data_IF_785203490992
#
_entry.id   IF_785203490992
#
_cell.length_a   1.000
_cell.length_b   1.000
_cell.length_c   1.000
_cell.angle_alpha   90.00
_cell.angle_beta   90.00
_cell.angle_gamma   90.00
#
_symmetry.space_group_name_H-M   'P 1'
#
loop_
_entity.id
_entity.type
_entity.pdbx_description
1 polymer ?
#
# COMPACT_ATOMS: atom_id res chain seq x y z
N UNK A 1 -22.84 3.73 -11.84
CA UNK A 1 -21.53 4.12 -12.12
C UNK A 1 -20.46 2.96 -12.51
N UNK A 2 -19.81 3.11 -13.65
CA UNK A 2 -19.10 1.89 -14.29
C UNK A 2 -17.84 1.77 -13.07
N UNK A 3 -17.30 0.82 -12.46
CA UNK A 3 -16.87 1.10 -11.31
C UNK A 3 -15.10 0.59 -12.09
N UNK A 4 -14.08 0.65 -11.95
CA UNK A 4 -12.93 0.53 -11.92
C UNK A 4 -12.66 -0.02 -11.23
N UNK A 5 -11.66 -1.54 -11.40
CA UNK A 5 -11.50 -2.48 -10.48
C UNK A 5 -9.98 -3.06 -11.10
N UNK A 6 -8.92 -2.86 -10.74
CA UNK A 6 -8.03 -4.19 -10.70
C UNK A 6 -8.27 -5.55 -10.57
N UNK A 7 -8.74 -5.81 -11.27
CA UNK A 7 -8.88 -7.72 -11.28
C UNK A 7 -8.40 -8.76 -10.85
N UNK A 8 -6.86 -8.59 -11.58
CA UNK A 8 -5.57 -9.65 -11.25
C UNK A 8 -4.30 -9.25 -11.74
N UNK A 9 -3.42 -9.98 -11.12
CA UNK A 9 -1.95 -9.72 -11.35
C UNK A 9 -2.03 -10.88 -12.21
N UNK A 10 -1.52 -10.82 -13.60
CA UNK A 10 -0.46 -12.29 -14.46
C UNK A 10 1.05 -11.80 -13.67
N UNK A 11 2.27 -12.92 -14.19
CA UNK A 11 3.02 -12.66 -13.34
C UNK A 11 3.98 -13.74 -14.78
N UNK A 12 5.07 -13.26 -15.02
CA UNK A 12 6.10 -13.64 -16.32
C UNK A 12 7.34 -13.29 -15.56
N UNK A 13 7.64 -14.61 -14.71
CA UNK A 13 8.88 -14.77 -14.37
C UNK A 13 10.22 -14.52 -14.94
N UNK A 14 9.97 -15.07 -16.12
CA UNK A 14 10.73 -14.88 -17.77
C UNK A 14 11.39 -13.60 -17.49
N UNK A 15 10.48 -12.91 -17.63
CA UNK A 15 11.07 -11.04 -18.00
C UNK A 15 11.94 -10.72 -16.87
N UNK A 16 12.70 -11.76 -15.45
CA UNK A 16 13.38 -10.99 -15.00
C UNK A 16 15.02 -11.18 -14.95
N UNK A 17 15.69 -10.15 -15.04
CA UNK A 17 16.97 -9.76 -15.36
C UNK A 17 17.84 -9.53 -14.10
N UNK A 18 19.04 -9.07 -14.22
CA UNK A 18 19.84 -8.86 -13.66
C UNK A 18 19.63 -8.59 -12.07
N UNK A 19 19.18 -7.82 -11.35
CA UNK A 19 18.93 -7.12 -10.14
C UNK A 19 17.49 -7.58 -9.63
N UNK A 20 16.77 -7.91 -10.43
CA UNK A 20 15.64 -8.68 -9.76
C UNK A 20 15.74 -10.04 -9.79
N UNK A 21 16.90 -10.72 -10.33
CA UNK A 21 16.48 -12.60 -10.02
C UNK A 21 16.20 -12.84 -8.64
N UNK A 22 16.42 -12.36 -7.70
CA UNK A 22 16.06 -12.94 -6.06
C UNK A 22 14.65 -12.69 -6.08
N UNK A 23 13.60 -11.92 -6.56
CA UNK A 23 11.88 -11.96 -7.18
C UNK A 23 11.58 -13.76 -7.04
N UNK A 24 12.25 -14.22 -7.71
CA UNK A 24 12.47 -15.32 -8.43
C UNK A 24 12.74 -16.97 -7.03
N UNK A 25 13.51 -16.22 -6.04
CA UNK A 25 13.81 -16.95 -5.26
C UNK A 25 13.31 -16.18 -3.75
N UNK A 26 11.89 -15.79 -3.79
CA UNK A 26 11.49 -15.66 -2.64
C UNK A 26 10.45 -16.55 -2.87
N UNK A 27 10.00 -16.97 -1.86
CA UNK A 27 9.43 -18.74 -1.56
C UNK A 27 7.66 -18.36 -2.01
N UNK A 28 6.71 -17.23 -1.55
CA UNK A 28 5.87 -16.85 -1.78
C UNK A 28 5.14 -16.10 -3.46
N UNK A 29 6.49 -16.22 -4.33
CA UNK A 29 6.08 -15.96 -5.66
C UNK A 29 6.52 -16.42 -6.30
N UNK A 30 7.82 -17.01 -6.02
CA UNK A 30 8.33 -17.90 -7.11
C UNK A 30 7.76 -19.20 -8.07
N UNK A 31 6.15 -19.33 -7.86
CA UNK A 31 5.30 -19.80 -7.83
C UNK A 31 3.76 -19.52 -8.70
N UNK A 32 3.98 -18.01 -8.39
CA UNK A 32 2.55 -17.63 -8.09
C UNK A 32 2.37 -17.20 -9.92
N UNK A 33 1.60 -17.29 -11.34
CA UNK A 33 1.16 -17.22 -12.36
C UNK A 33 0.00 -16.20 -12.32
N UNK A 34 -0.54 -16.15 -11.52
CA UNK A 34 -1.91 -15.35 -11.38
C UNK A 34 -2.12 -15.06 -9.93
N UNK A 35 -3.13 -13.88 -9.60
CA UNK A 35 -3.40 -13.61 -8.78
C UNK A 35 -4.53 -12.90 -8.49
N UNK A 36 -5.62 -13.57 -8.25
CA UNK A 36 -6.98 -12.46 -8.22
C UNK A 36 -7.28 -11.84 -7.23
N UNK A 37 -8.15 -10.43 -7.34
CA UNK A 37 -8.09 -9.15 -6.63
C UNK A 37 -9.83 -9.44 -6.63
N UNK A 38 -10.47 -9.79 -5.51
CA UNK A 38 -11.84 -9.85 -5.53
C UNK A 38 -12.51 -8.70 -4.78
N UNK A 39 -11.77 -8.35 -3.80
CA UNK A 39 -12.57 -6.99 -3.01
C UNK A 39 -11.70 -5.56 -3.06
N UNK A 40 -12.70 -4.82 -3.12
CA UNK A 40 -12.26 -3.08 -3.20
C UNK A 40 -11.48 -2.76 -2.07
N UNK A 41 -10.90 -3.73 -1.13
CA UNK A 41 -9.76 -3.88 -0.32
C UNK A 41 -8.86 -5.38 -0.25
N UNK A 42 -8.20 -5.20 -0.30
CA UNK A 42 -6.78 -6.40 -0.13
C UNK A 42 -6.27 -6.07 0.87
N UNK A 43 -5.53 -6.91 2.04
CA UNK A 43 -4.32 -6.81 2.58
C UNK A 43 -3.59 -7.56 2.13
N UNK A 44 -2.49 -7.57 2.51
CA UNK A 44 -1.11 -8.25 2.82
C UNK A 44 -0.64 -8.41 4.15
N UNK A 45 -0.65 -9.41 4.60
CA UNK A 45 0.21 -9.63 5.58
C UNK A 45 1.17 -11.28 5.51
N UNK A 46 1.92 -11.09 6.76
CA UNK A 46 2.91 -11.98 6.91
C UNK A 46 4.13 -11.53 7.07
N UNK A 47 5.04 -12.20 7.53
CA UNK A 47 6.43 -11.81 8.48
C UNK A 47 7.44 -10.94 7.35
N UNK A 48 8.36 -10.76 7.88
CA UNK A 48 9.39 -9.43 7.39
C UNK A 48 10.20 -10.41 6.27
N UNK A 49 10.39 -9.89 4.81
CA UNK A 49 10.88 -10.61 4.11
C UNK A 49 10.07 -11.79 3.27
N UNK A 50 8.65 -11.86 3.76
CA UNK A 50 7.86 -12.67 2.93
C UNK A 50 7.22 -12.45 1.55
N UNK A 51 7.61 -11.31 1.12
CA UNK A 51 7.62 -10.74 -0.51
C UNK A 51 6.70 -9.42 -0.69
N UNK A 52 6.15 -9.07 0.96
CA UNK A 52 4.82 -7.87 0.50
C UNK A 52 5.07 -7.02 -0.70
N UNK A 53 6.14 -6.03 0.47
CA UNK A 53 6.78 -5.07 -0.07
C UNK A 53 7.45 -5.56 -1.35
N UNK A 54 7.56 -6.64 -2.07
CA UNK A 54 8.38 -6.61 -3.33
C UNK A 54 7.07 -6.84 -4.56
N UNK A 55 5.92 -7.68 -3.94
CA UNK A 55 4.27 -7.48 -4.81
C UNK A 55 4.25 -6.17 -4.77
N UNK A 56 4.28 -5.52 -3.59
CA UNK A 56 3.31 -3.97 -3.76
C UNK A 56 4.00 -3.25 -4.42
N UNK A 57 4.87 -3.34 -4.26
CA UNK A 57 6.27 -2.03 -5.34
C UNK A 57 5.91 -2.54 -6.74
N UNK A 58 6.11 -3.54 -7.05
CA UNK A 58 5.47 -4.23 -8.66
C UNK A 58 3.94 -3.54 -9.10
N UNK A 59 2.94 -4.01 -8.42
CA UNK A 59 1.56 -2.97 -8.18
C UNK A 59 1.98 -1.75 -8.22
N UNK A 60 3.23 -1.27 -8.01
CA UNK A 60 2.99 0.10 -7.84
C UNK A 60 3.81 0.63 -9.39
N UNK A 61 4.42 0.24 -9.75
CA UNK A 61 5.46 0.55 -10.94
C UNK A 61 4.82 0.29 -12.02
N UNK A 62 4.26 -0.89 -11.96
CA UNK A 62 3.17 -1.58 -12.95
C UNK A 62 2.06 -0.51 -13.02
N UNK A 63 1.28 0.00 -12.01
CA UNK A 63 0.45 1.13 -12.39
C UNK A 63 1.14 2.35 -12.57
N UNK A 64 2.52 3.08 -12.37
CA UNK A 64 2.58 3.70 -12.75
C UNK A 64 3.38 5.00 -11.43
N UNK A 65 3.50 4.49 -10.36
CA UNK A 65 3.65 4.84 -9.44
C UNK A 65 5.13 4.98 -9.09
N UNK A 66 5.50 6.38 -8.52
CA UNK A 66 7.37 6.32 -7.89
C UNK A 66 7.55 5.17 -7.26
N UNK A 67 8.82 4.24 -7.19
CA UNK A 67 9.05 2.93 -6.32
C UNK A 67 8.86 3.07 -4.78
N UNK A 68 9.15 4.79 -4.73
CA UNK A 68 9.60 5.21 -3.16
C UNK A 68 8.12 5.66 -2.57
N UNK A 69 7.08 5.62 -3.51
CA UNK A 69 6.06 6.17 -3.10
C UNK A 69 5.80 7.33 -4.05
N UNK A 70 4.14 7.93 -3.83
CA UNK A 70 3.86 9.36 -4.28
C UNK A 70 2.72 9.15 -5.93
N UNK A 71 2.57 9.78 -6.50
CA UNK A 71 2.28 9.74 -7.87
C UNK A 71 3.11 9.73 -9.23
N UNK A 72 2.60 9.48 -10.08
CA UNK A 72 3.40 9.19 -11.60
C UNK A 72 4.33 10.51 -11.69
N UNK A 73 4.16 11.57 -10.74
CA UNK A 73 4.47 12.94 -11.18
C UNK A 73 6.01 13.41 -9.82
N UNK A 74 5.81 12.10 -8.99
CA UNK A 74 6.75 12.57 -7.83
C UNK A 74 7.53 13.54 -7.93
N UNK A 75 8.16 14.39 -7.98
CA UNK A 75 9.51 15.81 -8.51
C UNK A 75 10.32 15.23 -7.47
N UNK A 76 10.60 14.46 -6.79
CA UNK A 76 11.72 13.62 -6.40
C UNK A 76 11.95 12.42 -6.39
N UNK A 77 12.92 12.56 -7.52
CA UNK A 77 13.88 11.70 -8.04
C UNK A 77 14.56 11.73 -7.37
N UNK A 78 14.96 10.83 -6.15
CA UNK A 78 16.38 10.13 -6.04
C UNK A 78 16.85 9.84 -7.35
N UNK A 79 18.72 9.94 -7.55
CA UNK A 79 19.19 9.93 -9.08
C UNK A 79 19.00 8.57 -9.52
N UNK A 80 18.17 7.36 -9.34
CA UNK A 80 17.95 6.39 -10.22
C UNK A 80 16.97 6.63 -10.99
N UNK A 81 17.20 6.55 -11.84
CA UNK A 81 16.76 6.75 -13.14
C UNK A 81 15.89 5.95 -13.86
N UNK A 82 15.59 5.02 -12.96
CA UNK A 82 14.91 3.70 -12.94
C UNK A 82 13.51 3.64 -12.58
N UNK A 83 12.75 4.37 -13.12
CA UNK A 83 11.57 4.24 -13.56
C UNK A 83 10.67 2.43 -13.51
N UNK A 84 11.54 1.92 -12.62
CA UNK A 84 11.88 0.76 -13.07
C UNK A 84 10.24 0.08 -13.26
N UNK A 85 9.45 -0.08 -14.34
CA UNK A 85 8.50 -1.11 -14.78
C UNK A 85 8.89 -2.48 -14.61
N UNK A 86 8.49 -2.92 -13.52
CA UNK A 86 8.22 -4.61 -13.51
C UNK A 86 7.76 -5.14 -14.35
N UNK A 87 8.65 -5.30 -15.51
CA UNK A 87 8.31 -5.77 -16.17
C UNK A 87 7.81 -7.41 -16.19
N UNK A 88 7.77 -8.27 -15.16
CA UNK A 88 7.79 -9.25 -14.42
C UNK A 88 5.92 -9.55 -13.87
N UNK A 89 5.13 -8.18 -14.07
CA UNK A 89 3.98 -8.11 -13.76
C UNK A 89 3.20 -7.36 -14.83
N UNK A 90 2.14 -8.23 -15.11
CA UNK A 90 0.92 -7.23 -15.83
C UNK A 90 -0.48 -7.22 -15.17
N UNK A 91 -1.21 -6.14 -14.66
CA UNK A 91 -2.58 -5.89 -14.37
C UNK A 91 -3.25 -5.73 -14.89
N UNK A 92 -4.03 -6.30 -14.75
CA UNK A 92 -5.63 -6.31 -15.72
C UNK A 92 -6.70 -6.01 -14.50
N UNK A 93 -7.19 -4.56 -15.72
CA UNK A 93 -8.49 -3.90 -14.59
C UNK A 93 -9.80 -4.23 -15.87
N UNK A 94 -10.52 -3.93 -14.89
CA UNK A 94 -12.25 -4.19 -15.33
C UNK A 94 -12.94 -3.10 -14.86
N UNK A 95 -13.71 -2.68 -15.69
CA UNK A 95 -13.70 -2.43 -17.01
C UNK A 95 -12.27 -1.41 -17.66
N UNK A 96 -12.44 -0.35 -16.52
CA UNK A 96 -11.18 0.58 -16.93
C UNK A 96 -10.27 0.63 -15.72
N UNK A 97 -9.06 0.88 -16.37
CA UNK A 97 -8.10 1.31 -15.29
C UNK A 97 -8.38 2.90 -14.43
N UNK A 98 -7.93 2.88 -13.25
CA UNK A 98 -8.07 4.22 -12.47
C UNK A 98 -7.05 4.95 -12.85
N UNK A 99 -7.62 6.24 -13.15
CA UNK A 99 -6.72 7.30 -13.73
C UNK A 99 -6.02 8.39 -12.37
N UNK A 100 -6.46 8.37 -10.96
CA UNK A 100 -5.62 8.74 -9.82
C UNK A 100 -5.63 7.66 -9.02
N UNK A 101 -4.74 8.18 -8.31
CA UNK A 101 -3.89 7.06 -6.97
C UNK A 101 -3.06 7.22 -6.45
N UNK A 102 -2.39 7.67 -5.40
CA UNK A 102 -1.62 7.50 -4.25
C UNK A 102 -0.59 6.54 -3.88
N UNK A 103 0.42 6.26 -4.19
CA UNK A 103 1.39 5.44 -3.23
C UNK A 103 1.65 5.90 -1.85
N UNK A 104 1.44 5.39 -0.54
CA UNK A 104 1.81 5.36 0.65
C UNK A 104 2.84 5.10 1.04
N UNK A 105 3.87 5.06 1.54
CA UNK A 105 4.85 4.46 2.01
C UNK A 105 5.60 5.57 2.69
N UNK A 106 5.59 4.52 4.16
CA UNK A 106 6.16 5.30 5.60
C UNK A 106 7.90 5.64 5.22
N UNK A 107 8.49 5.18 4.70
CA UNK A 107 10.00 5.87 4.35
C UNK A 107 9.74 7.34 3.27
N UNK A 108 8.88 6.85 2.11
CA UNK A 108 8.25 7.48 0.98
C UNK A 108 8.12 8.83 1.12
N UNK A 109 7.11 9.61 2.70
CA UNK A 109 6.50 10.07 3.25
C UNK A 109 7.11 10.79 3.96
N UNK A 110 7.98 10.35 4.35
CA UNK A 110 9.64 10.85 5.62
C UNK A 110 10.44 11.67 4.17
N UNK A 111 10.84 11.15 3.27
CA UNK A 111 11.32 12.22 1.84
C UNK A 111 10.04 13.26 1.44
N UNK A 112 9.22 12.90 1.54
CA UNK A 112 8.18 14.20 1.24
C UNK A 112 8.25 14.87 1.57
N UNK A 113 7.82 14.86 3.21
CA UNK A 113 7.60 15.61 4.30
C UNK A 113 8.96 16.64 3.75
N UNK A 114 10.49 16.09 3.86
CA UNK A 114 11.74 16.85 4.29
C UNK A 114 11.90 17.59 2.95
N UNK A 115 11.36 17.40 1.63
CA UNK A 115 10.98 18.58 0.85
C UNK A 115 10.03 19.17 0.94
N UNK A 116 8.95 19.14 1.24
CA UNK A 116 7.74 20.22 1.53
C UNK A 116 8.96 21.55 2.73
N UNK A 117 8.94 20.66 3.60
CA UNK A 117 9.95 21.30 4.16
C UNK A 117 11.04 22.54 3.48
N UNK A 118 11.80 21.98 2.63
CA UNK A 118 12.81 22.35 1.65
C UNK A 118 11.94 23.47 0.48
N UNK A 119 11.21 23.13 0.34
CA UNK A 119 10.32 24.55 -0.70
C UNK A 119 9.28 24.99 -0.26
N UNK A 120 8.97 25.07 1.35
CA UNK A 120 8.05 25.75 1.73
C UNK A 120 6.39 25.53 1.03
N UNK A 121 6.74 24.06 0.37
CA UNK A 121 5.59 23.97 -0.65
C UNK A 121 4.26 23.39 0.69
N UNK A 122 4.19 23.60 1.96
CA UNK A 122 3.04 23.03 2.67
C UNK A 122 1.92 23.58 2.69
N UNK A 123 1.95 25.18 2.24
CA UNK A 123 0.87 25.91 2.02
C UNK A 123 -0.17 25.09 1.16
N UNK A 124 -0.06 23.93 -0.03
CA UNK A 124 -0.83 23.28 -0.48
C UNK A 124 -1.74 22.32 0.67
N UNK A 125 -0.90 21.82 1.52
CA UNK A 125 -1.32 20.97 2.97
C UNK A 125 -1.89 21.24 3.91
N UNK A 126 -2.11 22.70 4.68
CA UNK A 126 -2.55 23.32 5.58
C UNK A 126 -1.41 24.68 6.04
N UNK A 127 -0.43 25.18 5.17
CA UNK A 127 0.22 25.99 5.68
C UNK A 127 1.42 25.79 6.39
N UNK A 128 1.68 27.15 6.70
CA UNK A 128 2.83 27.87 7.59
C UNK A 128 2.63 27.08 9.11
N UNK A 129 1.95 26.57 9.55
CA UNK A 129 1.46 25.75 10.97
C UNK A 129 1.92 23.97 10.38
N UNK A 130 2.11 23.28 9.53
CA UNK A 130 2.31 22.02 9.36
C UNK A 130 3.95 21.59 10.15
N UNK A 131 5.22 22.37 10.58
CA UNK A 131 5.76 22.35 11.09
C UNK A 131 5.67 22.28 12.37
N UNK A 132 4.49 22.82 13.04
CA UNK A 132 3.80 22.75 14.63
C UNK A 132 3.09 21.18 15.20
N UNK A 133 3.06 20.42 13.95
CA UNK A 133 2.31 19.35 14.23
C UNK A 133 3.66 18.22 14.30
N UNK A 134 3.07 17.04 15.07
CA UNK A 134 3.82 16.30 15.35
C UNK A 134 4.01 15.36 13.57
N UNK A 135 5.04 14.41 13.63
CA UNK A 135 5.17 13.32 12.35
C UNK A 135 3.92 12.47 12.37
N UNK A 136 3.22 12.64 12.67
CA UNK A 136 2.16 11.00 12.77
C UNK A 136 0.63 12.32 12.44
N UNK A 137 1.02 13.25 12.91
CA UNK A 137 0.05 14.45 12.42
C UNK A 137 -0.10 14.83 10.80
N UNK A 138 1.00 15.53 10.76
CA UNK A 138 1.41 16.17 9.40
C UNK A 138 1.22 14.77 8.12
N UNK A 139 1.57 13.34 8.86
CA UNK A 139 1.23 12.42 7.77
C UNK A 139 -0.16 11.83 7.30
N UNK A 140 -1.25 12.51 9.00
CA UNK A 140 -2.41 12.14 8.17
C UNK A 140 -3.07 13.34 7.68
N UNK A 141 -2.64 14.33 7.88
CA UNK A 141 -3.09 15.50 6.78
C UNK A 141 -2.56 15.44 5.41
N UNK A 142 -1.23 14.63 5.22
CA UNK A 142 -1.24 14.27 3.85
C UNK A 142 -1.94 12.99 2.86
N UNK A 143 -2.59 11.60 4.27
CA UNK A 143 -3.40 11.17 3.42
C UNK A 143 -4.71 11.53 3.37
N UNK A 144 -5.36 12.83 3.90
CA UNK A 144 -6.82 13.63 3.90
C UNK A 144 -6.43 14.07 2.88
N UNK A 145 -5.49 14.91 2.35
CA UNK A 145 -5.10 16.08 0.82
C UNK A 145 -5.26 14.90 -0.15
N UNK A 146 -4.47 13.50 -0.03
CA UNK A 146 -4.10 12.63 -1.20
C UNK A 146 -5.28 11.42 -1.31
N UNK A 147 -6.00 11.39 -0.13
CA UNK A 147 -7.35 10.44 -0.54
C UNK A 147 -8.79 11.36 -0.72
N UNK A 148 -8.43 12.36 -1.77
CA UNK A 148 -9.35 13.96 -2.25
C UNK A 148 -10.41 13.28 -3.32
N UNK A 149 -9.93 12.29 -3.92
CA UNK A 149 -10.66 11.96 -5.49
C UNK A 149 -10.69 10.26 -5.58
N UNK A 150 -11.70 9.66 -6.12
CA UNK A 150 -11.54 8.62 -6.51
C UNK A 150 -10.44 7.72 -7.05
N UNK A 151 -9.69 6.77 -6.56
CA UNK A 151 -8.26 6.72 -6.84
C UNK A 151 -8.01 4.99 -6.58
N UNK A 152 -6.99 4.16 -7.20
CA UNK A 152 -6.63 3.32 -6.61
C UNK A 152 -5.36 3.85 -5.68
N UNK A 153 -5.38 3.25 -4.08
CA UNK A 153 -4.36 3.53 -3.41
C UNK A 153 -3.54 2.30 -3.04
N UNK A 154 -2.12 2.82 -2.49
CA UNK A 154 -1.21 1.34 -1.99
C UNK A 154 -0.62 1.93 -0.96
N UNK A 155 -1.18 1.20 0.11
CA UNK A 155 -0.53 1.86 1.70
C UNK A 155 0.21 0.52 1.86
N UNK A 156 1.83 0.85 2.55
CA UNK A 156 2.89 -0.14 2.75
C UNK A 156 3.09 -0.04 4.16
N UNK A 157 2.78 -0.25 4.96
CA UNK A 157 3.30 -0.62 6.65
C UNK A 157 3.44 0.91 7.21
N UNK A 158 2.51 1.65 6.72
CA UNK A 158 1.85 3.27 7.42
C UNK A 158 1.73 3.35 8.85
N UNK A 159 1.41 2.11 9.51
CA UNK A 159 0.72 2.51 11.06
C UNK A 159 2.05 2.96 11.72
N UNK A 160 3.21 2.34 10.87
CA UNK A 160 4.70 2.81 11.88
C UNK A 160 4.86 3.82 12.34
N UNK A 161 4.02 5.08 11.17
CA UNK A 161 3.91 6.57 11.44
C UNK A 161 2.92 6.85 12.24
N UNK A 162 1.60 6.09 13.22
CA UNK A 162 0.51 6.57 12.89
C UNK A 162 0.02 6.00 14.57
N UNK A 163 -0.60 7.00 15.56
CA UNK A 163 -0.87 6.06 16.65
C UNK A 163 -1.72 5.92 16.55
N UNK A 164 -2.61 4.95 17.48
CA UNK A 164 -3.95 3.80 16.95
C UNK A 164 -4.72 4.75 17.06
N UNK A 165 -5.18 5.83 17.50
CA UNK A 165 -5.83 6.75 17.34
C UNK A 165 -6.09 7.22 16.05
N UNK A 166 -5.13 7.56 15.10
CA UNK A 166 -5.16 8.16 14.00
C UNK A 166 -5.12 6.42 12.70
N UNK A 167 -4.60 5.85 13.41
CA UNK A 167 -5.50 4.39 12.41
C UNK A 167 -6.39 3.87 12.67
N UNK A 168 -7.33 4.29 13.93
CA UNK A 168 -8.53 4.50 13.42
C UNK A 168 -9.42 5.44 12.48
N UNK A 169 -8.74 6.95 12.14
CA UNK A 169 -9.40 7.55 12.10
C UNK A 169 -8.59 7.07 10.37
N UNK A 170 -7.65 6.42 9.71
CA UNK A 170 -7.03 6.20 8.63
C UNK A 170 -8.26 5.24 8.24
N UNK A 171 -8.78 4.16 8.85
CA UNK A 171 -10.10 3.28 9.26
C UNK A 171 -11.17 3.70 8.06
N UNK A 172 -11.70 4.96 8.79
CA UNK A 172 -12.45 5.53 8.55
C UNK A 172 -13.00 6.07 7.15
N UNK A 173 -11.45 6.92 6.43
CA UNK A 173 -10.85 7.52 5.80
C UNK A 173 -11.04 6.26 4.84
N UNK A 174 -10.29 5.13 4.71
CA UNK A 174 -10.44 3.91 3.91
C UNK A 174 -11.95 3.38 3.44
N UNK A 175 -12.95 3.38 4.55
CA UNK A 175 -13.99 2.98 4.85
C UNK A 175 -14.77 4.19 3.75
N UNK A 176 -14.76 5.36 3.78
CA UNK A 176 -15.55 6.30 2.99
C UNK A 176 -14.97 6.36 1.39
N UNK A 177 -13.62 5.94 1.25
CA UNK A 177 -13.18 5.80 -0.39
C UNK A 177 -13.76 4.96 -0.75
N UNK A 178 -13.68 3.74 0.03
CA UNK A 178 -13.75 2.57 -0.98
C UNK A 178 -15.38 3.00 -1.16
N UNK A 179 -16.58 3.15 -0.39
CA UNK A 179 -17.83 3.55 -0.54
C UNK A 179 -18.26 4.43 -1.92
N UNK A 180 -17.24 5.25 -2.02
CA UNK A 180 -16.96 5.98 -3.36
C UNK A 180 -16.47 5.32 -4.60
N UNK A 181 -15.97 4.59 -4.11
CA UNK A 181 -15.50 3.33 -5.56
C UNK A 181 -13.83 3.43 -5.68
N UNK A 182 -13.35 3.74 -4.65
CA UNK A 182 -11.65 3.66 -4.38
C UNK A 182 -11.25 2.49 -4.39
N UNK A 183 -10.32 1.59 -4.76
CA UNK A 183 -9.92 0.56 -4.53
C UNK A 183 -8.49 0.70 -3.71
N UNK A 184 -7.86 -0.33 -2.73
CA UNK A 184 -6.84 -0.58 -1.94
C UNK A 184 -6.21 -1.56 -2.05
N UNK A 185 -4.84 -1.77 -2.02
CA UNK A 185 -4.26 -2.51 -1.54
C UNK A 185 -3.26 -2.65 -0.42
N UNK A 186 -3.10 -3.16 0.83
CA UNK A 186 -3.03 -2.73 1.90
C UNK A 186 -1.53 -3.46 2.87
N UNK A 187 -0.58 -3.28 2.75
CA UNK A 187 0.06 -4.23 3.50
C UNK A 187 0.78 -3.65 4.77
N UNK A 188 -0.17 -4.72 6.07
CA UNK A 188 0.32 -3.97 7.28
C UNK A 188 0.05 -4.90 8.06
N UNK A 189 0.65 -5.05 9.52
CA UNK A 189 0.40 -5.60 10.82
C UNK A 189 -0.26 -5.45 11.91
N UNK A 190 -0.96 -3.93 11.44
CA UNK A 190 -2.10 -3.54 12.89
C UNK A 190 -3.47 -4.45 12.72
N UNK A 191 -3.61 -4.88 13.94
CA UNK A 191 -5.32 -5.78 13.80
C UNK A 191 -6.20 -4.21 13.89
N UNK A 192 -5.52 -3.23 13.74
CA UNK A 192 -6.92 -2.19 13.85
C UNK A 192 -6.85 -1.67 12.25
N UNK A 193 -6.10 -1.69 11.56
CA UNK A 193 -6.21 -1.24 9.89
C UNK A 193 -6.70 -2.49 9.30
N UNK A 194 -6.66 -3.85 9.58
CA UNK A 194 -7.12 -4.98 9.37
C UNK A 194 -9.01 -5.09 9.73
N UNK A 195 -9.37 -4.20 10.53
CA UNK A 195 -10.89 -4.71 11.11
C UNK A 195 -11.68 -4.25 9.73
N UNK A 196 -11.39 -3.89 8.91
CA UNK A 196 -12.58 -3.53 7.94
C UNK A 196 -13.32 -4.35 7.30
N UNK A 197 -14.32 -4.89 6.99
CA UNK A 197 -15.13 -5.55 6.43
C UNK A 197 -15.22 -6.05 5.29
N UNK A 198 -15.57 -6.77 4.06
CA UNK A 198 -15.74 -7.04 2.90
C UNK A 198 -14.23 -7.02 2.11
N UNK A 199 -12.84 -7.10 3.13
CA UNK A 199 -11.76 -7.06 2.58
C UNK A 199 -11.57 -8.60 2.57
N UNK A 200 -10.62 -8.78 1.62
CA UNK A 200 -9.56 -9.90 1.51
C UNK A 200 -8.73 -9.67 1.89
N UNK A 201 -7.89 -10.84 2.92
CA UNK A 201 -6.78 -11.30 3.40
C UNK A 201 -5.87 -11.99 3.34
N UNK A 202 -4.86 -11.73 2.63
CA UNK A 202 -4.16 -12.34 2.07
C UNK A 202 -2.75 -13.19 2.42
N UNK A 203 -2.28 -14.19 3.22
CA UNK A 203 -0.83 -14.24 3.93
C UNK A 203 0.29 -14.12 2.73
N UNK A 204 1.36 -13.92 3.43
CA UNK A 204 2.55 -14.29 2.42
C UNK A 204 3.69 -15.74 3.65
N UNK A 205 3.01 -15.94 4.25
CA UNK A 205 3.94 -17.11 5.22
C UNK A 205 3.92 -18.37 4.54
N UNK A 206 4.75 -19.21 4.91
CA UNK A 206 4.69 -20.98 4.56
C UNK A 206 4.80 -20.51 3.73
N UNK A 207 5.10 -20.12 2.26
CA UNK A 207 5.83 -20.02 0.84
C UNK A 207 5.04 -19.96 0.12
N UNK A 208 3.39 -19.26 0.14
CA UNK A 208 2.49 -19.39 -0.74
C UNK A 208 1.60 -18.27 -0.72
N UNK A 209 1.12 -17.42 -1.51
CA UNK A 209 -0.20 -16.55 -0.94
C UNK A 209 -0.95 -17.42 -0.52
N UNK A 210 -1.65 -17.16 0.48
CA UNK A 210 -3.30 -17.82 0.77
C UNK A 210 -4.17 -16.71 1.32
N UNK A 211 -5.08 -16.93 1.17
CA UNK A 211 -6.40 -16.16 1.42
C UNK A 211 -6.87 -16.87 3.09
N UNK A 212 -6.68 -15.57 4.16
CA UNK A 212 -7.17 -15.84 5.50
C UNK A 212 -7.83 -15.74 6.16
N UNK A 213 -8.60 -15.78 7.03
CA UNK A 213 -9.66 -14.85 8.10
C UNK A 213 -8.65 -13.82 9.09
N UNK A 214 -9.24 -12.39 9.12
CA UNK A 214 -9.30 -11.58 10.09
C UNK A 214 -8.70 -12.60 11.32
N UNK A 215 -9.71 -13.98 12.03
CA UNK A 215 -9.11 -13.71 13.52
C UNK A 215 -8.01 -15.19 13.21
N UNK A 216 -7.17 -15.45 11.96
CA UNK A 216 -6.05 -15.97 12.21
C UNK A 216 -4.83 -15.61 11.21
N UNK A 217 -4.88 -14.03 11.62
CA UNK A 217 -3.68 -13.54 11.21
C UNK A 217 -2.50 -13.38 12.57
N UNK A 218 -1.58 -13.73 12.19
CA UNK A 218 -0.47 -13.49 13.20
C UNK A 218 -0.43 -12.55 14.49
N UNK A 219 -0.58 -11.29 13.48
CA UNK A 219 -0.83 -10.02 14.64
C UNK A 219 -2.30 -9.87 15.32
N UNK A 220 -3.27 -10.44 14.93
CA UNK A 220 -4.16 -10.43 15.39
C UNK A 220 -4.53 -11.76 16.59
N UNK A 221 -3.70 -12.54 16.19
CA UNK A 221 -3.85 -13.66 17.05
C UNK A 221 -2.51 -12.92 18.58
N UNK A 222 -1.48 -12.71 17.99
CA UNK A 222 -0.67 -11.85 19.65
C UNK A 222 -1.42 -10.80 19.74
N UNK A 223 -2.00 -9.87 19.41
CA UNK A 223 -3.12 -9.01 20.24
C UNK A 223 -3.92 -9.74 21.46
N UNK A 224 -4.48 -10.42 21.07
CA UNK A 224 -5.29 -11.16 21.76
C UNK A 224 -4.99 -12.09 22.96
N UNK A 225 -3.72 -12.65 22.43
CA UNK A 225 -2.54 -13.31 23.40
C UNK A 225 -2.62 -12.34 24.53
N UNK A 226 -2.36 -11.25 24.41
CA UNK A 226 -1.93 -10.20 25.48
C UNK A 226 -3.41 -9.43 26.01
N UNK A 227 -3.98 -9.07 25.25
CA UNK A 227 -5.04 -8.59 26.14
C UNK A 227 -6.26 -9.20 26.55
N UNK A 228 -6.30 -10.46 26.18
CA UNK A 228 -7.49 -11.71 27.07
C UNK A 228 -6.75 -12.37 27.97
N UNK A 229 -5.05 -11.95 28.39
CA UNK A 229 -4.39 -12.39 29.78
C UNK A 229 -4.51 -11.29 30.85
N UNK A 230 -5.64 -10.29 30.62
CA UNK A 230 -5.32 -9.24 31.43
C UNK A 230 -7.28 -9.24 32.31
#
# INVERSE_FOLDING_TARGET
MIQAHLKTLKFDFSQLDGKQKYIGDIPSLRKLTELEINNKITYFVGENGAGKSTLIEAIATSFGFNKEGGTKHSLYQTNDTDNGVSDWINLSWQPIKYKNGFFFRAEGIYNFNNYLEEIDGFSAYGGDNLHNFSHGEQFMKIIESRMDTVGFYILDEIESALSATNQLKLVEIIKYMRSMGSQFIIATHSPIILSISDSDILSFDDGEIQKIDYDFTPCVDIYKRVLLKK
#
